data_IF_647656584840
#
_entry.id   IF_647656584840
#
_cell.length_a   1.000
_cell.length_b   1.000
_cell.length_c   1.000
_cell.angle_alpha   90.00
_cell.angle_beta   90.00
_cell.angle_gamma   90.00
#
_symmetry.space_group_name_H-M   'P 1'
#
loop_
_entity.id
_entity.type
_entity.pdbx_description
1 polymer ?
#
# COMPACT_ATOMS: atom_id res chain seq x y z
N UNK A 1 7.38 14.63 -6.34
CA UNK A 1 6.78 15.36 -4.93
C UNK A 1 6.63 16.60 -5.29
N UNK A 2 5.27 17.97 -5.26
CA UNK A 2 4.95 18.87 -5.06
C UNK A 2 4.80 19.01 -6.83
N UNK A 3 4.42 18.39 -7.88
CA UNK A 3 3.98 17.68 -9.06
C UNK A 3 2.34 17.98 -8.53
N UNK A 4 1.82 18.83 -9.99
CA UNK A 4 -0.25 18.73 -9.60
C UNK A 4 -0.75 17.36 -8.87
N UNK A 5 -1.50 17.38 -8.35
CA UNK A 5 -2.22 16.35 -8.27
C UNK A 5 -2.92 15.00 -9.37
N UNK A 6 -2.74 14.06 -9.77
CA UNK A 6 -3.30 13.07 -10.82
C UNK A 6 -4.89 13.35 -10.90
N UNK A 7 -5.06 13.74 -12.69
CA UNK A 7 -6.58 13.91 -12.75
C UNK A 7 -6.72 12.31 -12.99
N UNK A 8 -5.94 11.36 -13.34
CA UNK A 8 -6.31 9.88 -12.94
C UNK A 8 -7.10 9.08 -11.49
N UNK A 9 -7.69 8.15 -11.63
CA UNK A 9 -8.45 7.26 -10.88
C UNK A 9 -7.04 6.54 -10.02
N UNK A 10 -6.75 7.13 -8.89
CA UNK A 10 -5.89 6.73 -8.08
C UNK A 10 -6.65 5.45 -7.10
N UNK A 11 -5.51 4.41 -6.46
CA UNK A 11 -6.16 3.59 -5.39
C UNK A 11 -6.21 4.07 -4.09
N UNK A 12 -7.75 4.31 -3.58
CA UNK A 12 -7.43 4.77 -2.04
C UNK A 12 -7.67 3.86 -0.89
N UNK A 13 -7.15 4.17 -0.40
CA UNK A 13 -6.75 3.01 0.98
C UNK A 13 -8.06 2.53 1.56
N UNK A 14 -8.33 1.70 1.72
CA UNK A 14 -9.49 0.58 2.01
C UNK A 14 -10.44 0.62 1.64
N UNK A 15 -10.42 2.05 0.09
CA UNK A 15 -11.82 2.55 -0.48
C UNK A 15 -12.74 3.00 0.86
N UNK A 16 -12.23 4.20 1.49
CA UNK A 16 -12.52 4.92 2.64
C UNK A 16 -12.11 6.06 3.11
N UNK A 17 -12.57 7.11 3.71
CA UNK A 17 -11.52 8.00 4.12
C UNK A 17 -11.91 7.29 5.91
N UNK A 18 -10.28 7.58 6.05
CA UNK A 18 -8.97 6.89 7.26
C UNK A 18 -9.63 7.68 8.29
N UNK A 19 -9.75 6.43 9.50
CA UNK A 19 -9.15 7.23 11.21
C UNK A 19 -7.84 8.23 11.21
N UNK A 20 -7.27 8.57 10.17
CA UNK A 20 -6.29 9.03 9.95
C UNK A 20 -5.60 9.57 11.50
N UNK A 21 -4.93 9.64 12.21
CA UNK A 21 -3.58 10.50 13.07
C UNK A 21 -3.65 12.02 12.76
N UNK A 22 -3.86 12.98 14.30
CA UNK A 22 -3.53 14.46 13.81
C UNK A 22 -2.64 14.61 12.85
N UNK A 23 -2.80 15.22 11.61
CA UNK A 23 -1.71 15.99 11.15
C UNK A 23 -1.75 14.90 9.83
N UNK A 24 -2.30 13.85 9.82
CA UNK A 24 -2.41 12.87 8.38
C UNK A 24 -3.47 13.32 7.69
N UNK A 25 -3.31 12.79 6.44
CA UNK A 25 -4.39 13.14 5.59
C UNK A 25 -5.50 11.77 5.64
N UNK A 26 -6.74 11.97 6.16
CA UNK A 26 -7.26 10.98 6.10
C UNK A 26 -7.68 10.16 4.37
N UNK A 27 -7.56 10.91 3.57
CA UNK A 27 -7.34 10.37 1.90
C UNK A 27 -6.31 10.26 1.45
N UNK A 28 -5.77 9.09 1.87
CA UNK A 28 -4.44 8.40 1.18
C UNK A 28 -4.48 7.32 0.04
N UNK A 29 -3.64 7.60 -0.56
CA UNK A 29 -3.29 6.67 -1.92
C UNK A 29 -1.94 5.86 -2.15
N UNK A 30 -2.32 4.95 -2.66
CA UNK A 30 -0.93 4.02 -3.02
C UNK A 30 0.13 4.85 -3.81
N UNK A 31 1.07 4.31 -3.34
CA UNK A 31 2.48 5.27 -3.86
C UNK A 31 3.66 4.00 -3.42
N UNK A 32 4.81 4.33 -4.42
CA UNK A 32 5.65 3.43 -4.44
C UNK A 32 6.73 4.67 -4.57
N UNK A 33 7.81 3.98 -3.96
CA UNK A 33 9.10 4.99 -4.07
C UNK A 33 10.34 3.94 -4.09
N UNK A 34 11.70 4.00 -4.01
CA UNK A 34 12.56 3.35 -4.09
C UNK A 34 13.84 3.93 -3.19
N UNK A 35 14.44 3.09 -2.11
CA UNK A 35 15.76 3.59 -1.62
C UNK A 35 16.58 2.96 -1.56
N UNK A 36 17.67 3.02 -2.15
CA UNK A 36 18.80 1.90 -2.14
C UNK A 36 18.20 0.75 -2.77
N UNK A 37 17.74 1.09 -3.81
CA UNK A 37 17.31 -0.33 -4.41
C UNK A 37 16.34 -1.09 -3.69
N UNK A 38 15.35 -0.68 -2.89
CA UNK A 38 14.53 -1.28 -2.32
C UNK A 38 13.35 -0.33 -2.25
N UNK A 39 12.29 -1.69 -2.79
CA UNK A 39 10.92 -1.39 -3.18
C UNK A 39 10.17 -0.58 -2.26
N UNK A 40 9.97 0.55 -1.63
CA UNK A 40 9.11 1.00 -0.94
C UNK A 40 7.49 1.76 -1.18
N UNK A 41 6.78 0.53 -0.72
CA UNK A 41 5.17 1.01 -0.23
C UNK A 41 4.88 2.11 0.23
N UNK A 42 4.24 2.86 0.35
CA UNK A 42 3.84 4.28 1.11
C UNK A 42 2.63 5.36 0.43
N UNK A 43 2.29 6.09 0.58
CA UNK A 43 1.18 6.96 0.08
C UNK A 43 1.25 8.21 0.09
N UNK A 44 0.40 8.49 -0.77
CA UNK A 44 0.22 9.76 -1.34
C UNK A 44 -1.38 10.99 -0.56
N UNK A 45 -0.99 11.62 -0.79
CA UNK A 45 -2.05 12.92 -0.48
C UNK A 45 -2.65 14.02 -0.87
N UNK A 46 -3.37 14.26 -1.28
CA UNK A 46 -3.46 16.02 -1.92
C UNK A 46 -3.36 17.10 -1.38
N UNK A 47 -2.19 17.92 -1.28
CA UNK A 47 -2.31 19.16 -0.34
C UNK A 47 -2.00 20.23 -1.13
N UNK A 48 -3.41 20.59 -1.33
CA UNK A 48 -3.39 22.35 -1.80
C UNK A 48 -3.11 21.63 -3.48
N UNK A 49 -3.68 21.19 -4.08
CA UNK A 49 -3.54 20.49 -5.42
C UNK A 49 -2.50 19.89 -5.72
N UNK A 50 -1.36 19.79 -4.91
CA UNK A 50 -0.27 19.04 -4.78
C UNK A 50 0.16 17.91 -4.81
N UNK A 51 0.80 17.14 -4.95
CA UNK A 51 1.04 15.41 -4.30
C UNK A 51 1.89 16.14 -3.29
N UNK A 52 1.64 15.61 -1.93
CA UNK A 52 2.49 15.37 -0.63
C UNK A 52 2.39 13.52 -0.22
N UNK A 53 3.58 13.34 0.25
CA UNK A 53 3.80 11.78 0.54
C UNK A 53 4.22 11.63 1.54
N UNK A 54 4.34 10.28 1.84
CA UNK A 54 4.92 9.38 3.07
C UNK A 54 5.57 8.27 2.96
N UNK A 55 6.42 7.89 3.24
CA UNK A 55 7.23 6.38 3.26
C UNK A 55 7.83 6.23 4.18
N UNK A 56 7.57 4.31 5.18
CA UNK A 56 9.18 4.29 5.93
C UNK A 56 9.39 3.35 5.48
N UNK A 57 10.91 3.99 6.55
CA UNK A 57 12.10 2.40 5.53
C UNK A 57 13.10 2.79 6.77
N UNK A 58 13.37 1.34 7.10
CA UNK A 58 13.97 1.10 8.05
C UNK A 58 14.17 2.01 9.44
N UNK A 59 13.10 2.10 9.93
CA UNK A 59 12.48 3.01 10.95
C UNK A 59 12.51 4.33 10.84
N UNK A 60 12.90 4.94 9.51
CA UNK A 60 12.71 6.33 9.35
C UNK A 60 11.75 6.72 8.54
N UNK A 61 10.86 7.62 8.80
CA UNK A 61 9.58 8.45 8.29
C UNK A 61 10.29 9.50 7.10
N UNK A 62 9.80 9.33 5.85
CA UNK A 62 9.94 10.24 4.91
C UNK A 62 8.82 10.92 4.57
N UNK A 63 9.01 12.22 4.85
CA UNK A 63 7.80 13.04 4.46
C UNK A 63 8.02 14.09 3.89
N UNK A 64 9.66 14.22 3.41
CA UNK A 64 9.90 15.76 2.51
C UNK A 64 11.19 15.10 1.89
N UNK A 65 11.75 15.97 0.51
CA UNK A 65 12.66 15.67 0.17
C UNK A 65 12.74 14.70 -0.86
N UNK A 66 11.28 13.77 -0.95
CA UNK A 66 11.26 12.34 -1.82
C UNK A 66 10.87 12.48 -3.20
N UNK A 67 11.95 12.57 -3.46
CA UNK A 67 12.24 12.48 -5.18
C UNK A 67 11.02 12.12 -5.97
N UNK A 68 11.94 11.06 -6.97
CA UNK A 68 10.70 10.49 -8.04
C UNK A 68 9.78 9.25 -7.51
N UNK A 69 8.52 9.36 -7.68
CA UNK A 69 7.49 8.05 -7.01
C UNK A 69 6.89 7.73 -8.02
N UNK A 70 6.56 6.47 -7.95
CA UNK A 70 5.15 6.01 -9.16
C UNK A 70 3.66 5.97 -8.16
N UNK A 71 2.81 6.17 -8.99
CA UNK A 71 1.18 6.10 -8.23
C UNK A 71 0.66 5.41 -8.96
N UNK A 72 -0.36 4.59 -8.18
CA UNK A 72 -1.01 2.77 -8.63
C UNK A 72 -2.19 3.69 -9.07
N UNK A 73 -2.57 3.56 -10.45
CA UNK A 73 -3.71 4.14 -10.54
C UNK A 73 -4.59 3.13 -11.52
N UNK A 74 -6.03 3.03 -11.15
CA UNK A 74 -6.92 2.24 -11.24
C UNK A 74 -7.45 2.73 -12.96
N UNK A 75 -7.09 1.53 -13.64
CA UNK A 75 -7.57 1.62 -14.86
C UNK A 75 -9.05 1.38 -15.44
N UNK A 76 -9.38 2.00 -16.46
CA UNK A 76 -10.94 1.57 -16.48
C UNK A 76 -11.21 0.29 -16.50
N UNK A 77 -12.42 0.00 -16.47
CA UNK A 77 -13.36 -1.31 -16.48
C UNK A 77 -12.79 -2.06 -17.46
N UNK A 78 -12.84 -1.39 -19.04
CA UNK A 78 -13.45 -1.81 -20.17
C UNK A 78 -11.18 -2.46 -20.45
N UNK A 79 -10.38 -2.50 -19.70
CA UNK A 79 -9.28 -2.36 -20.23
C UNK A 79 -8.28 -3.03 -19.39
N UNK A 80 -8.74 -3.31 -18.35
CA UNK A 80 -8.32 -4.27 -17.70
C UNK A 80 -8.87 -5.26 -17.10
N UNK A 81 -7.66 -6.47 -17.20
CA UNK A 81 -8.04 -8.11 -16.86
C UNK A 81 -8.23 -8.76 -15.10
N UNK A 82 -8.34 -7.85 -14.41
CA UNK A 82 -8.60 -8.04 -12.84
C UNK A 82 -9.05 -6.58 -12.19
N UNK A 83 -9.49 -6.79 -11.15
CA UNK A 83 -9.89 -5.81 -10.10
C UNK A 83 -9.60 -5.87 -9.24
N UNK A 84 -8.90 -4.51 -7.88
CA UNK A 84 -8.60 -4.18 -6.96
C UNK A 84 -9.24 -4.59 -6.14
N UNK A 85 -8.85 -4.93 -4.85
CA UNK A 85 -9.96 -5.60 -3.79
C UNK A 85 -8.68 -5.28 -2.70
N UNK A 86 -8.90 -4.32 -1.34
CA UNK A 86 -8.23 -4.84 0.24
C UNK A 86 -8.87 -5.93 0.81
N UNK A 87 -8.32 -6.73 1.05
CA UNK A 87 -8.52 -7.98 1.76
C UNK A 87 -7.70 -8.00 3.23
N UNK A 88 -8.47 -9.03 4.35
CA UNK A 88 -7.69 -9.15 5.38
C UNK A 88 -6.52 -10.20 4.93
N UNK A 89 -5.84 -10.12 6.20
CA UNK A 89 -4.15 -11.06 5.93
C UNK A 89 -4.19 -12.03 5.59
N UNK A 90 -5.35 -12.71 6.12
CA UNK A 90 -5.19 -14.12 5.68
C UNK A 90 -6.04 -14.60 4.11
N UNK A 91 -6.72 -13.51 3.64
CA UNK A 91 -7.06 -13.81 2.44
C UNK A 91 -5.69 -13.74 1.50
N UNK A 92 -4.95 -12.53 1.52
CA UNK A 92 -3.50 -12.39 1.31
C UNK A 92 -1.92 -13.19 1.16
N UNK A 93 -2.57 -14.16 2.60
CA UNK A 93 -0.96 -15.08 2.91
C UNK A 93 -1.36 -16.36 2.83
N UNK A 94 -2.09 -16.31 1.35
CA UNK A 94 -2.57 -18.09 0.90
C UNK A 94 -1.69 -18.03 -0.38
N UNK A 95 -0.45 -18.98 0.01
CA UNK A 95 0.38 -19.45 -0.91
C UNK A 95 0.54 -20.60 -1.58
N UNK A 96 -0.67 -21.51 -1.36
CA UNK A 96 -1.37 -22.39 -2.24
C UNK A 96 -1.89 -21.91 -3.76
N UNK A 97 -0.94 -22.21 -4.64
CA UNK A 97 -1.63 -21.85 -6.32
C UNK A 97 -3.01 -22.11 -6.43
N UNK A 98 -3.29 -23.12 -5.86
CA UNK A 98 -4.59 -23.54 -6.22
C UNK A 98 -5.75 -23.32 -5.52
N UNK A 99 -5.41 -22.80 -3.87
CA UNK A 99 -6.77 -21.94 -3.32
C UNK A 99 -6.89 -20.89 -3.80
N UNK A 100 -5.96 -20.18 -4.22
CA UNK A 100 -5.62 -18.91 -4.21
C UNK A 100 -6.42 -17.80 -4.82
N UNK A 101 -7.05 -17.11 -4.45
CA UNK A 101 -8.05 -16.18 -5.37
C UNK A 101 -8.09 -15.08 -5.14
N UNK A 102 -7.18 -14.21 -4.11
CA UNK A 102 -6.94 -12.69 -4.30
C UNK A 102 -4.96 -13.34 -3.88
N UNK A 103 -4.88 -12.25 -5.12
CA UNK A 103 -3.20 -12.27 -5.59
C UNK A 103 -2.47 -10.75 -4.70
N UNK A 104 -1.88 -10.97 -3.92
CA UNK A 104 -1.37 -9.46 -3.54
C UNK A 104 -0.87 -8.60 -4.32
N UNK A 105 -1.18 -7.40 -4.37
CA UNK A 105 -0.02 -6.19 -5.66
C UNK A 105 1.36 -6.31 -4.42
N UNK A 106 2.51 -6.95 -5.44
CA UNK A 106 3.22 -6.57 -4.37
C UNK A 106 4.85 -6.12 -6.06
N UNK A 107 5.71 -5.92 -5.18
CA UNK A 107 6.93 -5.52 -6.16
C UNK A 107 8.18 -6.37 -6.00
N UNK A 108 8.26 -7.30 -6.56
CA UNK A 108 9.52 -8.46 -5.96
C UNK A 108 10.94 -7.79 -5.76
N UNK A 109 11.61 -7.89 -4.76
CA UNK A 109 12.86 -7.86 -4.42
C UNK A 109 13.55 -8.88 -3.32
N UNK A 110 15.17 -9.22 -3.41
CA UNK A 110 15.58 -10.09 -3.19
C UNK A 110 15.84 -10.65 -1.49
N UNK A 111 14.85 -9.68 -0.58
CA UNK A 111 15.01 -9.32 1.00
C UNK A 111 13.39 -9.73 0.91
N UNK A 112 12.35 -9.78 0.19
CA UNK A 112 11.12 -9.85 0.15
C UNK A 112 10.29 -9.16 -0.63
N UNK A 113 8.60 -9.65 -0.96
CA UNK A 113 8.25 -8.91 -2.14
C UNK A 113 7.32 -8.21 -1.51
N UNK A 114 7.40 -6.91 -1.66
CA UNK A 114 6.55 -5.41 -0.35
C UNK A 114 5.65 -5.19 -1.16
N UNK A 115 4.23 -5.99 -0.48
CA UNK A 115 2.89 -5.05 -0.78
C UNK A 115 2.28 -4.05 -0.29
N UNK A 116 1.46 -2.96 -0.29
CA UNK A 116 0.80 -2.07 -0.01
C UNK A 116 -0.15 -2.51 1.04
N UNK A 117 -0.54 -1.89 2.02
CA UNK A 117 -0.83 -2.26 3.42
C UNK A 117 -1.53 -1.48 4.37
N UNK A 118 -2.99 -1.59 4.12
CA UNK A 118 -3.90 -0.09 5.56
C UNK A 118 -4.00 -0.93 6.59
N UNK A 119 -2.99 -0.20 7.81
CA UNK A 119 -2.53 -0.84 9.04
C UNK A 119 -4.02 0.20 10.08
N UNK A 120 -4.36 -0.86 11.40
CA UNK A 120 -4.90 -0.34 12.02
C UNK A 120 -4.30 -0.03 13.44
N UNK A 121 -3.84 0.73 13.62
CA UNK A 121 -3.08 0.58 14.95
C UNK A 121 -3.84 0.62 16.46
N UNK A 122 -2.92 0.15 17.50
CA UNK A 122 -3.46 -0.23 18.73
C UNK A 122 -4.49 0.64 19.29
N UNK A 123 -4.48 2.14 18.68
CA UNK A 123 -5.53 3.29 19.15
C UNK A 123 -6.31 3.59 18.07
N UNK A 124 -6.83 2.43 17.35
CA UNK A 124 -7.67 2.78 16.29
C UNK A 124 -7.50 3.63 15.11
N UNK A 125 -5.95 4.17 14.86
CA UNK A 125 -5.56 5.02 13.88
C UNK A 125 -5.40 4.28 12.89
N UNK A 126 -5.63 4.45 11.55
CA UNK A 126 -4.82 3.70 10.40
C UNK A 126 -4.47 4.86 9.27
N UNK A 127 -3.46 4.09 9.07
CA UNK A 127 -2.44 4.30 7.86
C UNK A 127 -2.09 3.38 6.61
N UNK A 128 -2.11 3.82 5.74
CA UNK A 128 -1.30 3.03 4.46
C UNK A 128 -0.08 3.22 4.58
N UNK A 129 0.54 2.17 4.55
CA UNK A 129 2.17 2.05 4.30
C UNK A 129 2.75 0.61 3.28
N UNK A 130 3.33 -0.31 4.15
CA UNK A 130 3.93 -1.45 3.20
C UNK A 130 3.80 -2.98 4.08
N UNK A 131 3.58 -4.15 3.61
CA UNK A 131 3.77 -5.22 4.54
C UNK A 131 4.85 -6.04 3.25
N UNK A 132 5.64 -6.91 3.88
CA UNK A 132 6.10 -7.90 3.47
C UNK A 132 5.24 -9.16 4.41
N UNK A 133 4.52 -10.12 3.21
CA UNK A 133 3.35 -10.79 3.90
C UNK A 133 3.93 -11.90 4.42
N UNK A 134 5.34 -12.39 3.54
CA UNK A 134 5.82 -13.60 3.83
C UNK A 134 6.89 -13.54 5.42
N UNK A 135 6.96 -12.76 5.49
CA UNK A 135 8.30 -12.13 6.63
C UNK A 135 7.18 -12.04 7.88
N UNK A 136 5.56 -12.00 7.61
CA UNK A 136 4.62 -11.02 8.83
C UNK A 136 5.77 -9.70 8.70
N UNK A 137 5.76 -8.99 7.85
CA UNK A 137 6.36 -7.60 8.44
C UNK A 137 4.96 -6.38 7.75
N UNK A 138 4.75 -5.27 8.53
CA UNK A 138 4.21 -4.69 7.98
C UNK A 138 4.85 -3.39 8.79
N UNK A 139 4.54 -1.82 7.87
CA UNK A 139 5.11 -0.51 8.38
C UNK A 139 4.38 0.43 7.73
N UNK A 140 4.35 1.71 8.78
CA UNK A 140 3.79 2.86 8.14
C UNK A 140 4.19 4.03 8.88
N UNK A 141 4.19 5.29 7.66
CA UNK A 141 4.33 6.22 9.12
C UNK A 141 3.24 6.97 9.32
N UNK A 142 3.28 7.14 10.69
CA UNK A 142 2.12 7.86 11.50
C UNK A 142 2.62 8.89 12.06
N UNK A 143 2.19 10.07 12.29
CA UNK A 143 2.82 11.48 13.10
C UNK A 143 3.86 11.94 12.94
N UNK A 144 4.69 11.86 11.91
CA UNK A 144 5.99 11.65 11.37
C UNK A 144 7.28 9.98 12.15
N UNK A 145 6.56 9.33 12.16
CA UNK A 145 7.20 8.16 12.76
C UNK A 145 6.70 6.66 11.88
N UNK A 146 8.06 6.19 11.28
CA UNK A 146 7.64 4.45 11.01
C UNK A 146 7.36 3.29 12.35
N UNK A 147 5.82 3.37 12.06
CA UNK A 147 5.57 2.63 13.50
C UNK A 147 5.45 1.30 12.78
N UNK A 148 6.19 0.21 12.66
CA UNK A 148 6.42 -1.36 12.67
C UNK A 148 5.92 -2.18 13.66
N UNK A 149 5.42 -3.31 12.97
CA UNK A 149 4.49 -4.76 13.16
C UNK A 149 5.35 -5.72 12.53
N UNK A 150 5.53 -7.00 13.35
CA UNK A 150 5.87 -8.29 12.77
C UNK A 150 4.89 -9.46 13.22
N UNK A 151 4.84 -10.44 13.04
CA UNK A 151 4.74 -11.54 13.36
C UNK A 151 2.92 -11.24 13.49
N UNK A 152 2.59 -12.13 14.13
CA UNK A 152 0.56 -11.81 14.71
C UNK A 152 -0.22 -10.43 14.72
N UNK A 153 0.70 -9.25 15.08
CA UNK A 153 -0.08 -7.88 15.17
C UNK A 153 0.03 -7.91 13.82
N UNK A 154 0.32 -8.14 12.51
CA UNK A 154 0.13 -7.77 11.41
C UNK A 154 -0.84 -7.68 10.82
N UNK A 155 -1.56 -9.16 11.15
CA UNK A 155 -2.90 -10.02 10.28
C UNK A 155 -4.32 -9.35 10.92
N UNK A 156 -4.25 -8.42 11.37
CA UNK A 156 -5.74 -6.99 11.36
C UNK A 156 -5.04 -6.52 10.54
N UNK A 157 -4.38 -5.88 9.77
CA UNK A 157 -4.42 -5.41 8.54
C UNK A 157 -5.03 -5.88 7.33
N UNK A 158 -5.08 -4.75 6.53
CA UNK A 158 -6.07 -4.73 4.85
C UNK A 158 -4.19 -4.78 3.81
N UNK A 159 -4.52 -5.89 3.31
CA UNK A 159 -3.62 -5.51 2.15
C UNK A 159 -3.83 -5.53 0.61
N UNK A 160 -3.65 -4.69 -0.22
CA UNK A 160 -4.32 -4.26 -1.46
C UNK A 160 -3.98 -5.53 -2.00
N UNK A 161 -4.75 -6.39 -2.83
CA UNK A 161 -4.85 -7.40 -3.37
C UNK A 161 -5.47 -7.27 -4.99
N UNK A 162 -5.41 -7.93 -5.68
CA UNK A 162 -5.74 -8.03 -7.18
C UNK A 162 -6.41 -9.54 -7.79
N UNK A 163 -7.47 -9.49 -8.03
CA UNK A 163 -8.24 -10.44 -8.61
C UNK A 163 -8.75 -10.79 -9.84
N UNK A 164 -7.92 -11.74 -10.53
CA UNK A 164 -8.06 -11.99 -12.46
C UNK A 164 -9.86 -12.20 -12.53
N UNK A 165 -10.24 -11.08 -13.45
CA UNK A 165 -11.67 -11.29 -14.16
C UNK A 165 -11.77 -12.77 -14.67
N UNK A 166 -13.16 -13.27 -15.17
CA UNK A 166 -13.09 -14.25 -16.11
C UNK A 166 -12.08 -14.50 -16.74
N UNK A 167 -11.75 -15.57 -17.48
CA UNK A 167 -11.07 -16.27 -18.50
C UNK A 167 -9.81 -15.73 -18.63
N UNK A 168 -9.08 -14.49 -17.58
CA UNK A 168 -7.66 -14.07 -17.10
C UNK A 168 -6.72 -14.73 -16.09
N UNK A 169 -5.46 -14.79 -16.25
CA UNK A 169 -4.54 -15.16 -15.10
C UNK A 169 -3.98 -14.01 -15.06
N UNK A 170 -3.03 -14.36 -14.11
CA UNK A 170 -1.49 -13.65 -13.49
C UNK A 170 -0.40 -14.62 -14.13
N UNK A 171 0.57 -13.91 -14.83
CA UNK A 171 1.85 -14.80 -14.86
C UNK A 171 3.15 -14.89 -13.85
N UNK A 172 2.89 -16.29 -13.05
CA UNK A 172 3.41 -16.13 -11.91
C UNK A 172 4.37 -17.75 -11.74
#
# INVERSE_FOLDING_TARGET
>A
MGDAWPTYKTIRAGDKTLNAAPGDSSEQHVALWYVHGEPVMGRIWNNNGKVAAAFGWNGKAFVDNIGSIQVLVDLPERVRGYDYHWRPWSDAAVFDKNARVFYPVHVDQVKGNISPCLLTLPNGKEALGKADIRNERASAVVAGKDERFEGPAVHKFLVLCRKPKPGQKFDE
#
